data_IF_985023863640
#
_entry.id   IF_985023863640
#
_cell.length_a   1.000
_cell.length_b   1.000
_cell.length_c   1.000
_cell.angle_alpha   90.00
_cell.angle_beta   90.00
_cell.angle_gamma   90.00
#
_symmetry.space_group_name_H-M   'P 1'
#
loop_
_entity.id
_entity.type
_entity.pdbx_description
1 polymer ?
#
# COMPACT_ATOMS: atom_id res chain seq x y z
N UNK A 1 -3.74 10.13 -0.18
CA UNK A 1 -3.00 10.29 1.62
C UNK A 1 -4.09 9.97 2.25
N UNK A 2 -3.39 8.92 3.24
CA UNK A 2 -3.76 8.18 4.53
C UNK A 2 -4.28 9.50 5.37
N UNK A 3 -5.42 9.69 6.07
CA UNK A 3 -5.80 10.11 7.29
C UNK A 3 -6.68 9.41 7.61
N UNK A 4 -6.14 9.53 9.30
CA UNK A 4 -7.45 8.91 10.48
C UNK A 4 -7.78 9.64 11.49
N UNK A 5 -8.60 10.17 11.72
CA UNK A 5 -9.52 10.80 13.03
C UNK A 5 -9.23 10.51 13.95
N UNK A 6 -8.60 10.50 14.97
CA UNK A 6 -8.43 9.95 16.35
C UNK A 6 -9.90 10.34 17.42
N UNK A 7 -10.53 10.08 17.75
CA UNK A 7 -11.98 10.18 18.45
C UNK A 7 -10.76 10.08 20.55
N UNK A 8 -11.19 11.13 21.22
CA UNK A 8 -11.58 11.41 22.39
C UNK A 8 -11.62 10.32 23.02
N UNK A 9 -11.03 9.20 23.38
CA UNK A 9 -11.66 8.15 24.35
C UNK A 9 -10.85 6.83 23.56
N UNK A 10 -10.27 6.76 22.86
CA UNK A 10 -9.48 5.87 21.71
C UNK A 10 -8.24 5.17 22.48
N UNK A 11 -8.08 4.25 22.80
CA UNK A 11 -6.56 3.61 23.15
C UNK A 11 -6.00 3.85 21.59
N UNK A 12 -4.60 4.81 21.64
CA UNK A 12 -3.26 5.05 20.86
C UNK A 12 -3.04 3.61 19.53
N UNK A 13 -3.12 2.27 20.34
CA UNK A 13 -2.77 1.43 19.70
C UNK A 13 -3.75 0.89 18.58
N UNK A 14 -5.46 0.99 19.01
CA UNK A 14 -6.38 0.95 17.88
C UNK A 14 -5.95 2.25 17.03
N UNK A 15 -5.97 3.26 17.15
CA UNK A 15 -5.96 3.96 16.00
C UNK A 15 -4.87 3.69 15.24
N UNK A 16 -3.72 3.34 15.72
CA UNK A 16 -2.34 3.08 15.04
C UNK A 16 -2.68 1.41 14.36
N UNK A 17 -3.58 0.87 14.90
CA UNK A 17 -3.83 -0.37 14.03
C UNK A 17 -5.03 -0.36 12.35
N UNK A 18 -5.44 0.55 12.66
CA UNK A 18 -6.51 1.26 11.81
C UNK A 18 -5.70 2.06 10.80
N UNK A 19 -4.90 2.89 11.36
CA UNK A 19 -3.41 3.31 10.51
C UNK A 19 -3.03 2.52 9.61
N UNK A 20 -2.28 1.49 10.25
CA UNK A 20 -1.38 0.10 9.10
C UNK A 20 -2.50 -0.62 8.56
N UNK A 21 -3.75 -0.90 8.65
CA UNK A 21 -4.59 -0.92 7.79
C UNK A 21 -5.09 -0.42 6.41
N UNK A 22 -5.28 0.61 7.20
CA UNK A 22 -5.73 1.78 5.60
C UNK A 22 -4.57 1.99 5.10
N UNK A 23 -3.54 2.18 5.49
CA UNK A 23 -1.63 2.09 4.55
C UNK A 23 -1.90 1.06 3.54
N UNK A 24 -2.23 -0.19 4.39
CA UNK A 24 -2.16 -1.60 3.30
C UNK A 24 -3.29 -1.38 2.66
N UNK A 25 -4.45 -1.19 2.43
CA UNK A 25 -5.29 -0.92 1.24
C UNK A 25 -4.70 -0.19 0.24
N UNK A 26 -4.48 0.81 0.71
CA UNK A 26 -4.22 1.76 -0.28
C UNK A 26 -2.76 1.33 -1.19
N UNK A 27 -2.37 0.45 -0.36
CA UNK A 27 -1.20 -0.10 -1.29
C UNK A 27 0.37 0.66 -1.32
N UNK A 28 0.25 2.18 -0.22
CA UNK A 28 1.21 2.57 -0.31
C UNK A 28 2.70 2.12 -0.21
N UNK A 29 3.03 1.15 0.96
CA UNK A 29 4.05 0.19 1.15
C UNK A 29 4.54 -0.74 -0.41
N UNK A 30 3.64 -1.02 -1.07
CA UNK A 30 4.21 -1.58 -2.41
C UNK A 30 4.23 -0.79 -3.82
N UNK A 31 3.57 0.45 -3.10
CA UNK A 31 3.90 1.46 -4.54
C UNK A 31 5.39 2.00 -4.04
N UNK A 32 5.63 2.45 -2.97
CA UNK A 32 6.94 2.43 -2.32
C UNK A 32 7.87 1.39 -3.00
N UNK A 33 8.17 0.39 -2.57
CA UNK A 33 8.86 -0.85 -2.95
C UNK A 33 8.87 -0.61 -5.14
N UNK A 34 7.83 -0.14 -5.80
CA UNK A 34 8.15 -0.50 -7.17
C UNK A 34 8.54 0.82 -7.19
N UNK A 35 8.42 1.80 -6.80
CA UNK A 35 9.53 3.77 -7.06
C UNK A 35 10.76 3.41 -6.48
N UNK A 36 11.19 2.50 -5.89
CA UNK A 36 12.36 2.80 -4.99
C UNK A 36 13.77 2.75 -5.99
N UNK A 37 13.65 1.61 -7.39
CA UNK A 37 14.09 1.56 -8.52
C UNK A 37 13.55 2.36 -9.70
N UNK A 38 14.04 2.76 -10.36
CA UNK A 38 13.82 2.56 -12.24
C UNK A 38 13.79 1.35 -12.51
N UNK A 39 12.92 0.97 -12.95
CA UNK A 39 12.94 -0.08 -13.81
C UNK A 39 13.13 -0.18 -15.46
N UNK A 40 13.53 -0.83 -16.29
CA UNK A 40 12.83 -0.97 -17.87
C UNK A 40 11.40 -0.68 -18.20
N UNK A 41 10.81 -0.34 -19.12
CA UNK A 41 9.40 -0.69 -19.62
C UNK A 41 9.17 -2.01 -19.82
N UNK A 42 9.79 -2.74 -20.29
CA UNK A 42 9.66 -3.73 -20.70
C UNK A 42 9.73 -5.04 -19.09
N UNK A 43 10.45 -4.85 -18.37
CA UNK A 43 10.01 -5.41 -16.85
C UNK A 43 9.01 -4.93 -16.23
N UNK A 44 8.38 -3.43 -16.38
CA UNK A 44 7.22 -2.86 -15.66
C UNK A 44 5.84 -3.71 -16.11
N UNK A 45 5.92 -4.02 -18.18
CA UNK A 45 4.87 -4.90 -18.46
C UNK A 45 4.85 -6.33 -17.77
N UNK A 46 5.69 -6.56 -18.21
CA UNK A 46 6.07 -7.93 -17.57
C UNK A 46 5.32 -8.03 -15.91
N UNK A 47 5.82 -7.19 -15.03
CA UNK A 47 5.37 -7.43 -13.80
C UNK A 47 3.81 -6.80 -13.59
N UNK A 48 3.34 -6.28 -14.20
CA UNK A 48 1.70 -5.86 -15.08
C UNK A 48 1.15 -7.14 -14.74
N UNK A 49 1.34 -8.01 -15.96
CA UNK A 49 0.84 -9.11 -16.68
C UNK A 49 0.78 -10.14 -15.27
N UNK A 50 2.09 -10.33 -14.74
CA UNK A 50 2.41 -11.21 -13.45
C UNK A 50 1.07 -11.05 -12.33
N UNK A 51 1.03 -9.79 -12.18
CA UNK A 51 0.27 -9.32 -11.03
C UNK A 51 -1.39 -9.22 -11.04
N UNK A 52 -1.73 -9.16 -12.73
CA UNK A 52 -3.33 -9.81 -13.30
C UNK A 52 -3.21 -11.49 -13.32
N UNK A 53 -2.22 -11.83 -13.68
CA UNK A 53 -2.78 -13.62 -13.51
C UNK A 53 -2.45 -14.33 -12.29
N UNK A 54 -2.06 -13.72 -11.33
CA UNK A 54 -2.17 -13.69 -9.71
C UNK A 54 -3.46 -13.79 -9.17
N UNK A 55 -4.79 -13.02 -9.82
CA UNK A 55 -5.71 -12.11 -8.83
C UNK A 55 -6.74 -12.75 -9.77
N UNK A 56 -6.72 -13.21 -10.97
CA UNK A 56 -7.77 -14.40 -11.36
C UNK A 56 -7.29 -15.93 -10.90
#
# INVERSE_FOLDING_TARGET
>A
MVSIRVHTGEPFEKALRRFKRQCKQEGIIVDLKRKEYHLKPSELRRRKLVKAKRRG
#
